data_IF_369614603346
#
_entry.id   IF_369614603346
#
_cell.length_a   1.000
_cell.length_b   1.000
_cell.length_c   1.000
_cell.angle_alpha   90.00
_cell.angle_beta   90.00
_cell.angle_gamma   90.00
#
_symmetry.space_group_name_H-M   'P 1'
#
loop_
_entity.id
_entity.type
_entity.pdbx_description
1 polymer ?
#
# COMPACT_ATOMS: atom_id res chain seq x y z
N UNK A 1 16.04 -5.56 21.37
CA UNK A 1 15.14 -6.52 20.04
C UNK A 1 13.31 -6.50 21.25
N UNK A 2 12.38 -5.92 19.88
CA UNK A 2 10.97 -5.44 20.37
C UNK A 2 10.24 -6.53 19.51
N UNK A 3 9.33 -7.08 19.91
CA UNK A 3 8.63 -8.15 18.91
C UNK A 3 7.09 -7.61 18.90
N UNK A 4 6.40 -8.06 17.81
CA UNK A 4 4.68 -7.56 17.82
C UNK A 4 4.17 -8.48 16.49
N UNK A 5 2.93 -8.77 16.49
CA UNK A 5 2.02 -10.24 16.36
C UNK A 5 0.77 -9.57 16.51
N UNK A 6 0.03 -9.96 15.48
CA UNK A 6 -1.23 -9.56 14.92
C UNK A 6 -1.62 -10.29 13.67
N UNK A 7 -3.09 -10.60 13.86
CA UNK A 7 -3.63 -11.11 12.59
C UNK A 7 -4.96 -10.12 12.58
N UNK A 8 -5.68 -10.24 11.72
CA UNK A 8 -6.91 -9.54 10.64
C UNK A 8 -7.71 -10.27 10.04
N UNK A 9 -8.91 -10.50 9.87
CA UNK A 9 -9.44 -11.12 8.62
C UNK A 9 -9.97 -9.92 7.92
N UNK A 10 -9.83 -10.17 6.68
CA UNK A 10 -10.64 -9.37 5.02
C UNK A 10 -11.97 -10.34 4.92
N UNK A 11 -12.73 -9.65 4.86
CA UNK A 11 -14.61 -10.62 4.06
C UNK A 11 -14.22 -10.83 2.63
N UNK A 12 -12.98 -10.76 2.28
CA UNK A 12 -12.57 -10.79 0.92
C UNK A 12 -12.22 -11.83 0.41
N UNK A 13 -12.25 -12.55 -1.00
CA UNK A 13 -11.23 -13.99 -1.60
C UNK A 13 -10.15 -12.95 -1.58
N UNK A 14 -8.80 -14.45 -1.18
CA UNK A 14 -7.78 -14.16 -1.20
C UNK A 14 -7.16 -13.81 -2.44
N UNK A 15 -7.79 -13.59 -3.48
CA UNK A 15 -7.34 -13.47 -4.83
C UNK A 15 -7.49 -11.60 -5.18
N UNK A 16 -8.30 -10.88 -4.38
CA UNK A 16 -8.87 -9.77 -4.81
C UNK A 16 -8.03 -8.95 -3.77
N UNK A 17 -7.74 -9.26 -2.26
CA UNK A 17 -6.57 -9.18 -1.16
C UNK A 17 -5.35 -9.23 -1.12
N UNK A 18 -4.72 -10.39 -2.42
CA UNK A 18 -3.70 -10.26 -2.71
C UNK A 18 -3.58 -9.01 -3.69
N UNK A 19 -4.29 -9.01 -5.27
CA UNK A 19 -4.42 -8.11 -5.82
C UNK A 19 -4.24 -6.47 -5.56
N UNK A 20 -5.21 -5.99 -3.79
CA UNK A 20 -5.07 -5.28 -3.19
C UNK A 20 -3.59 -4.50 -2.60
N UNK A 21 -3.11 -5.33 -2.40
CA UNK A 21 -2.10 -5.66 -1.45
C UNK A 21 -0.91 -5.10 -2.56
N UNK A 22 -0.89 -5.96 -3.99
CA UNK A 22 0.46 -5.19 -4.73
C UNK A 22 0.09 -3.90 -5.54
N UNK A 23 -1.12 -3.86 -5.24
CA UNK A 23 -1.81 -2.50 -6.07
C UNK A 23 -1.46 -1.41 -5.24
N UNK A 24 -1.45 -1.55 -3.14
CA UNK A 24 -1.63 -0.72 -2.05
C UNK A 24 -0.68 1.08 -2.50
N UNK A 25 -0.02 1.19 -3.50
CA UNK A 25 0.71 2.25 -4.02
C UNK A 25 0.20 2.91 -5.22
N UNK A 26 -0.59 4.35 -5.48
CA UNK A 26 -0.14 5.30 -4.05
C UNK A 26 -1.58 5.10 -3.20
N UNK A 27 -1.40 5.44 -2.24
CA UNK A 27 -2.71 5.71 -1.40
C UNK A 27 -2.25 6.68 -0.17
N UNK A 28 -3.71 7.69 -0.13
CA UNK A 28 -3.53 8.73 1.21
C UNK A 28 -2.92 8.44 3.01
N UNK A 29 -3.37 7.31 3.09
CA UNK A 29 -2.70 6.54 4.26
C UNK A 29 -1.14 6.36 4.21
N UNK A 30 -0.56 6.02 3.16
CA UNK A 30 0.88 5.89 2.69
C UNK A 30 1.54 7.31 1.95
N UNK A 31 1.13 8.66 2.50
CA UNK A 31 1.73 9.32 1.25
C UNK A 31 3.20 9.64 1.64
N UNK A 32 3.76 9.04 2.74
CA UNK A 32 4.99 8.80 2.79
C UNK A 32 5.85 7.90 1.95
N UNK A 33 5.21 7.22 1.04
CA UNK A 33 6.07 6.54 0.23
C UNK A 33 6.01 7.25 -1.24
N UNK A 34 6.93 7.03 -1.58
CA UNK A 34 7.66 8.27 -3.02
C UNK A 34 7.38 7.39 -4.02
N UNK A 35 8.05 6.29 -4.12
CA UNK A 35 8.11 5.02 -5.05
C UNK A 35 8.13 3.50 -4.85
N UNK A 36 7.71 3.03 -5.71
CA UNK A 36 7.64 1.37 -5.00
C UNK A 36 7.91 0.99 -7.05
N UNK A 37 9.34 0.27 -6.66
CA UNK A 37 9.77 -0.60 -8.26
C UNK A 37 10.12 -1.56 -7.90
N UNK A 38 9.67 -2.52 -9.02
CA UNK A 38 9.82 -4.12 -9.50
C UNK A 38 11.29 -4.32 -9.77
N UNK A 39 12.31 -4.61 -8.61
CA UNK A 39 13.55 -5.07 -9.35
C UNK A 39 13.87 -6.41 -9.80
N UNK A 40 13.04 -7.28 -9.56
CA UNK A 40 12.82 -9.12 -10.43
C UNK A 40 12.02 -9.79 -9.80
N UNK A 41 11.35 -10.23 -10.83
CA UNK A 41 10.04 -11.57 -10.75
C UNK A 41 10.54 -12.31 -11.33
N UNK A 42 10.05 -13.26 -10.94
CA UNK A 42 10.15 -14.56 -11.52
C UNK A 42 9.23 -15.76 -10.95
N UNK A 43 9.05 -16.90 -11.73
CA UNK A 43 8.09 -18.20 -11.13
C UNK A 43 9.35 -19.06 -11.14
N UNK A 44 8.71 -19.70 -10.04
CA UNK A 44 9.77 -20.92 -9.34
C UNK A 44 9.42 -22.13 -10.32
N UNK A 45 9.93 -23.23 -10.48
CA UNK A 45 9.56 -24.84 -10.98
C UNK A 45 8.30 -25.05 -10.37
N UNK A 46 7.69 -24.19 -9.02
CA UNK A 46 6.08 -25.11 -8.25
C UNK A 46 5.77 -24.28 -8.81
N UNK A 47 5.24 -23.13 -9.50
CA UNK A 47 4.54 -22.28 -9.71
C UNK A 47 4.32 -21.27 -9.65
N UNK A 48 5.16 -21.17 -8.44
CA UNK A 48 5.07 -19.60 -6.94
C UNK A 48 5.19 -18.50 -8.01
N UNK A 49 4.79 -17.46 -7.59
CA UNK A 49 5.60 -15.86 -8.25
C UNK A 49 6.58 -15.42 -7.09
N UNK A 50 7.56 -15.30 -7.23
CA UNK A 50 8.38 -14.40 -6.38
C UNK A 50 8.65 -13.08 -6.50
N UNK A 51 8.59 -12.16 -5.98
CA UNK A 51 9.08 -10.68 -6.78
C UNK A 51 9.91 -10.05 -5.36
N UNK A 52 10.76 -9.29 -5.95
CA UNK A 52 11.60 -8.37 -5.05
C UNK A 52 10.69 -6.92 -5.91
N UNK A 53 10.65 -6.26 -4.60
CA UNK A 53 10.92 -4.46 -4.71
C UNK A 53 11.27 -3.70 -4.31
N UNK A 54 11.50 -2.61 -3.98
CA UNK A 54 12.14 -1.38 -3.73
C UNK A 54 11.71 -0.64 -3.62
N UNK A 55 11.55 0.23 -2.63
CA UNK A 55 10.73 1.13 -1.76
C UNK A 55 11.58 2.40 -1.58
N UNK A 56 10.92 3.55 -1.75
CA UNK A 56 11.37 4.46 -1.61
C UNK A 56 10.44 5.42 -0.54
N UNK A 57 10.86 5.73 0.89
CA UNK A 57 10.07 5.98 1.42
C UNK A 57 10.91 7.95 2.45
N UNK A 58 9.90 8.92 2.80
CA UNK A 58 10.30 9.91 3.86
C UNK A 58 10.02 9.46 5.07
N UNK A 59 10.76 9.62 6.00
CA UNK A 59 11.03 9.14 7.34
C UNK A 59 11.16 10.86 8.08
N UNK A 60 10.86 10.76 9.38
CA UNK A 60 11.48 11.93 10.38
C UNK A 60 11.98 11.30 11.63
N UNK A 61 12.91 12.36 11.75
CA UNK A 61 14.16 12.22 13.29
C UNK A 61 13.21 12.30 14.69
N UNK A 62 12.87 11.51 15.50
CA UNK A 62 12.12 12.22 16.96
C UNK A 62 13.08 12.87 17.20
N UNK A 63 12.25 13.95 17.67
CA UNK A 63 12.88 15.29 18.54
C UNK A 63 13.77 15.09 19.28
N UNK A 64 14.23 14.14 20.14
CA UNK A 64 14.38 13.68 21.79
C UNK A 64 15.97 12.88 20.75
N UNK A 65 16.13 12.40 19.14
CA UNK A 65 17.60 11.96 18.33
C UNK A 65 18.26 13.13 18.59
N UNK A 66 19.96 12.51 18.83
CA UNK A 66 20.65 13.11 18.52
C UNK A 66 20.83 13.87 16.79
N UNK A 67 20.66 15.52 16.96
CA UNK A 67 21.03 15.90 15.69
C UNK A 67 22.42 15.49 14.72
N UNK A 68 22.11 15.56 13.10
CA UNK A 68 23.86 14.90 12.74
C UNK A 68 23.83 13.73 12.60
N UNK A 69 23.55 12.71 13.53
CA UNK A 69 23.64 11.53 12.99
C UNK A 69 23.26 10.75 11.84
N UNK A 70 21.84 11.33 11.23
CA UNK A 70 21.33 11.34 10.47
C UNK A 70 21.09 12.34 8.78
N UNK A 71 22.10 12.29 7.98
CA UNK A 71 21.86 13.11 6.93
C UNK A 71 20.40 13.19 5.91
N UNK A 72 19.94 12.21 5.78
CA UNK A 72 18.93 11.95 5.19
C UNK A 72 17.53 11.06 5.57
N UNK A 73 16.38 11.64 5.91
CA UNK A 73 15.13 11.30 6.36
C UNK A 73 14.66 10.67 5.90
N UNK A 74 15.08 10.63 4.36
CA UNK A 74 14.41 9.14 3.67
C UNK A 74 14.94 7.49 3.89
N UNK A 75 14.46 6.24 3.60
CA UNK A 75 14.67 5.31 3.74
C UNK A 75 14.45 3.95 2.72
N UNK A 76 15.60 3.50 2.29
CA UNK A 76 15.23 2.64 1.41
C UNK A 76 14.67 1.16 2.08
N UNK A 77 13.74 0.65 1.48
CA UNK A 77 13.15 -0.52 2.38
C UNK A 77 13.05 -1.71 1.02
N UNK A 78 13.19 -3.03 1.41
CA UNK A 78 13.42 -4.18 -0.01
C UNK A 78 12.28 -5.09 0.71
N UNK A 79 11.30 -5.14 -0.38
CA UNK A 79 10.37 -6.13 0.30
C UNK A 79 10.31 -7.09 -0.83
N UNK A 80 10.40 -8.18 -0.09
CA UNK A 80 10.46 -9.70 -0.70
C UNK A 80 9.45 -10.69 -0.74
N UNK A 81 8.39 -11.04 -2.00
CA UNK A 81 7.31 -11.30 -1.26
C UNK A 81 7.47 -13.03 -2.88
N UNK A 82 6.48 -14.04 -2.05
CA UNK A 82 6.37 -14.71 -2.69
C UNK A 82 4.35 -15.31 -2.49
N UNK A 83 4.07 -15.46 -3.96
CA UNK A 83 3.12 -15.85 -4.04
C UNK A 83 2.29 -17.90 -4.98
N UNK A 84 1.83 -18.12 -4.11
CA UNK A 84 1.43 -19.15 -4.25
C UNK A 84 -0.11 -19.44 -4.45
N UNK A 85 -0.34 -19.55 -5.96
CA UNK A 85 -1.73 -19.13 -6.59
C UNK A 85 -2.71 -20.53 -6.12
N UNK A 86 -2.21 -21.90 -6.08
CA UNK A 86 -2.82 -22.93 -5.69
C UNK A 86 -2.95 -23.27 -4.05
N UNK A 87 -1.96 -22.98 -3.03
CA UNK A 87 -2.08 -22.92 -2.05
C UNK A 87 -3.17 -21.94 -1.81
N UNK A 88 -3.24 -20.75 -2.37
CA UNK A 88 -4.23 -19.67 -2.05
C UNK A 88 -3.31 -18.68 -0.96
N UNK A 89 -2.03 -18.26 -0.35
CA UNK A 89 -1.19 -18.13 0.27
C UNK A 89 -0.51 -16.98 -0.56
N UNK A 90 0.06 -15.84 0.34
CA UNK A 90 1.14 -14.90 -0.34
C UNK A 90 1.53 -14.84 1.44
N UNK A 91 3.49 -14.69 0.93
CA UNK A 91 4.35 -14.29 2.24
C UNK A 91 5.39 -13.35 1.59
N UNK A 92 5.19 -12.44 2.64
CA UNK A 92 5.80 -11.11 2.07
C UNK A 92 6.54 -10.39 3.21
N UNK A 93 7.84 -10.59 3.31
CA UNK A 93 8.81 -9.90 4.07
C UNK A 93 9.37 -8.39 3.52
N UNK A 94 9.50 -7.30 4.48
CA UNK A 94 9.72 -5.80 4.60
C UNK A 94 11.09 -5.98 5.57
N UNK A 95 11.77 -5.41 4.72
CA UNK A 95 13.34 -4.74 5.66
C UNK A 95 13.99 -3.01 5.38
N UNK A 96 14.02 -2.28 5.93
CA UNK A 96 14.83 -1.58 5.54
C UNK A 96 16.83 -1.53 5.02
N UNK A 97 16.86 -1.42 4.37
CA UNK A 97 18.65 -1.40 3.92
C UNK A 97 19.42 -0.65 4.33
N UNK A 98 18.86 0.51 4.52
CA UNK A 98 19.82 2.08 5.08
C UNK A 98 19.34 2.22 6.90
N UNK A 99 20.02 3.40 7.39
CA UNK A 99 20.08 3.29 8.84
C UNK A 99 20.12 2.27 9.52
N UNK A 100 20.23 1.08 9.43
CA UNK A 100 19.99 -0.42 9.96
C UNK A 100 21.14 -0.07 11.62
N UNK A 101 21.63 0.72 11.59
CA UNK A 101 22.53 0.67 13.24
C UNK A 101 22.11 1.49 14.00
N UNK A 102 21.19 2.47 13.33
CA UNK A 102 20.12 3.23 14.29
C UNK A 102 18.98 2.38 14.52
N UNK A 103 18.19 1.54 13.60
CA UNK A 103 17.28 0.79 13.96
C UNK A 103 16.65 0.25 12.39
N UNK A 104 16.75 -1.07 12.56
CA UNK A 104 16.39 -2.76 11.65
C UNK A 104 15.18 -2.52 12.03
N UNK A 105 13.96 -2.89 11.06
CA UNK A 105 12.72 -3.31 10.77
C UNK A 105 12.49 -4.33 9.93
N UNK A 106 12.08 -5.32 10.58
CA UNK A 106 11.46 -6.51 9.70
C UNK A 106 10.49 -6.88 10.31
N UNK A 107 9.57 -6.71 8.96
CA UNK A 107 8.41 -6.68 9.15
C UNK A 107 7.89 -7.91 8.04
N UNK A 108 7.13 -9.35 8.64
CA UNK A 108 6.98 -10.78 7.76
C UNK A 108 4.95 -10.40 7.90
N UNK A 109 4.56 -10.71 6.68
CA UNK A 109 3.23 -10.51 6.33
C UNK A 109 2.79 -11.74 5.37
N UNK A 110 2.35 -12.25 6.26
CA UNK A 110 1.13 -13.38 5.14
C UNK A 110 -0.20 -13.32 5.22
N UNK A 111 -0.53 -13.90 4.17
CA UNK A 111 -2.08 -13.55 3.33
C UNK A 111 -2.52 -15.14 3.75
N UNK A 112 -3.42 -15.71 3.78
CA UNK A 112 -4.22 -17.11 3.42
C UNK A 112 -5.78 -17.09 2.91
N UNK A 113 -6.12 -17.70 2.36
CA UNK A 113 -7.69 -17.78 2.37
C UNK A 113 -7.87 -19.33 3.33
N UNK A 114 -9.17 -18.31 4.10
CA UNK A 114 -10.16 -19.38 4.63
C UNK A 114 -10.84 -19.63 4.34
N UNK A 115 -11.97 -20.07 4.77
CA UNK A 115 -13.87 -19.83 4.09
C UNK A 115 -14.54 -19.03 5.01
N UNK A 116 -14.00 -18.04 5.53
CA UNK A 116 -14.40 -16.58 6.30
C UNK A 116 -14.10 -15.39 5.33
N UNK A 117 -12.83 -15.67 4.51
CA UNK A 117 -12.20 -14.54 3.82
C UNK A 117 -10.87 -14.76 3.76
N UNK A 118 -9.97 -13.76 3.44
CA UNK A 118 -8.49 -13.76 3.58
C UNK A 118 -7.93 -13.32 5.19
N UNK A 119 -6.84 -14.56 5.88
CA UNK A 119 -6.61 -14.22 7.13
C UNK A 119 -5.30 -13.47 6.89
N UNK A 120 -4.90 -12.12 7.17
CA UNK A 120 -3.23 -11.54 7.33
C UNK A 120 -2.87 -11.86 8.65
N UNK A 121 -1.50 -12.55 9.17
CA UNK A 121 -0.97 -12.65 10.38
C UNK A 121 0.42 -11.22 9.54
N UNK A 122 0.58 -10.69 10.48
CA UNK A 122 1.52 -9.65 10.74
C UNK A 122 2.66 -9.93 11.65
N UNK A 123 3.81 -10.40 11.79
CA UNK A 123 5.09 -10.22 12.43
C UNK A 123 5.78 -8.93 12.60
N UNK A 124 6.37 -8.17 13.13
CA UNK A 124 7.21 -7.75 12.90
C UNK A 124 8.42 -7.58 13.90
N UNK A 125 9.81 -7.66 14.22
CA UNK A 125 11.04 -7.37 14.51
C UNK A 125 11.77 -6.38 14.48
N UNK A 126 11.98 -5.23 15.51
CA UNK A 126 13.00 -3.80 15.78
C UNK A 126 14.10 -4.67 16.53
N UNK A 127 15.32 -3.64 16.17
CA UNK A 127 16.15 -3.78 16.79
C UNK A 127 17.33 -2.69 16.34
N UNK A 128 17.94 -2.66 17.66
CA UNK A 128 18.82 -0.87 17.30
C UNK A 128 20.08 -1.79 17.26
N UNK A 129 21.30 -1.45 17.07
CA UNK A 129 22.40 -1.74 16.96
C UNK A 129 23.33 -0.22 17.00
N UNK A 130 22.85 0.52 17.74
CA UNK A 130 23.29 1.93 17.78
C UNK A 130 24.54 2.22 19.08
N UNK A 131 24.08 1.60 20.15
CA UNK A 131 24.56 1.80 21.15
C UNK A 131 24.12 3.00 22.31
N UNK A 132 25.00 3.11 23.09
CA UNK A 132 25.10 4.27 24.11
C UNK A 132 23.93 4.78 24.55
N UNK A 133 23.31 3.47 25.31
CA UNK A 133 21.87 3.14 25.96
C UNK A 133 20.89 3.67 25.52
N UNK A 134 20.82 4.18 24.33
CA UNK A 134 19.54 4.47 23.51
C UNK A 134 18.52 3.54 23.02
N UNK A 135 19.06 2.03 22.50
CA UNK A 135 18.71 0.76 22.68
C UNK A 135 17.53 0.82 22.87
N UNK A 136 16.84 0.48 24.02
CA UNK A 136 15.62 0.30 24.65
C UNK A 136 14.67 1.27 23.98
N UNK A 137 15.29 2.64 23.69
CA UNK A 137 14.13 4.00 24.03
C UNK A 137 13.80 3.82 22.04
N UNK A 138 14.84 3.55 21.37
CA UNK A 138 14.80 3.19 19.64
C UNK A 138 13.78 2.29 19.62
N UNK A 139 14.16 0.95 19.94
CA UNK A 139 13.30 -0.10 19.99
C UNK A 139 12.04 -0.02 20.33
N UNK A 140 11.33 0.99 21.36
CA UNK A 140 9.96 1.22 22.12
C UNK A 140 9.76 2.15 21.20
N UNK A 141 10.31 3.53 20.59
CA UNK A 141 10.05 4.53 19.08
C UNK A 141 9.48 3.70 18.23
N UNK A 142 10.07 2.57 17.42
CA UNK A 142 9.93 1.70 16.42
C UNK A 142 8.98 1.01 16.55
N UNK A 143 8.93 0.12 17.68
CA UNK A 143 7.51 -0.88 18.09
C UNK A 143 6.16 0.04 17.98
N UNK A 144 6.38 1.38 18.46
CA UNK A 144 5.15 2.73 18.83
C UNK A 144 4.79 3.19 17.58
N UNK A 145 5.94 3.19 16.32
CA UNK A 145 5.55 3.62 15.20
C UNK A 145 4.97 2.75 14.33
N UNK A 146 5.36 1.25 14.16
CA UNK A 146 4.91 0.42 13.46
C UNK A 146 3.67 -0.05 13.83
N UNK A 147 3.41 0.33 14.84
CA UNK A 147 1.69 -0.57 15.45
C UNK A 147 0.77 0.75 14.86
N UNK A 148 1.18 2.34 15.09
CA UNK A 148 0.40 3.23 14.02
C UNK A 148 0.35 3.31 12.61
N UNK A 149 1.73 2.41 11.95
CA UNK A 149 1.41 2.30 10.57
C UNK A 149 0.86 1.12 9.70
N UNK A 150 0.64 -0.11 11.09
CA UNK A 150 -0.21 -1.02 10.41
C UNK A 150 -1.58 -0.94 10.52
N UNK A 151 -2.16 0.11 11.25
CA UNK A 151 -3.71 0.53 10.96
C UNK A 151 -3.46 1.34 9.80
N UNK A 152 -2.81 2.29 9.94
CA UNK A 152 -3.17 3.05 8.29
C UNK A 152 -2.60 1.69 7.20
N UNK A 153 -2.10 1.06 7.07
CA UNK A 153 -1.63 -0.06 5.64
C UNK A 153 -2.58 -0.54 5.72
N UNK A 154 -3.48 -0.96 6.62
CA UNK A 154 -4.97 -1.68 6.50
C UNK A 154 -5.99 -0.61 6.19
N UNK A 155 -6.10 0.74 6.18
CA UNK A 155 -6.94 1.71 5.65
C UNK A 155 -6.50 1.78 4.21
N UNK A 156 -5.13 1.97 3.83
CA UNK A 156 -4.91 1.82 2.70
C UNK A 156 -5.23 0.68 1.75
N UNK A 157 -5.20 -0.73 2.12
CA UNK A 157 -5.59 -1.74 1.58
C UNK A 157 -7.30 -1.94 1.61
N UNK A 158 -7.93 -1.63 2.46
CA UNK A 158 -9.41 -1.86 2.28
C UNK A 158 -9.67 -0.49 0.97
N UNK A 159 -9.09 0.39 1.28
CA UNK A 159 -9.33 1.57 0.43
C UNK A 159 -9.15 1.28 -0.89
N UNK A 160 -8.24 0.37 -1.31
CA UNK A 160 -7.99 -0.29 -2.76
C UNK A 160 -9.00 -1.45 -3.15
N UNK A 161 -9.25 -2.29 -1.69
CA UNK A 161 -10.25 -2.97 -1.77
C UNK A 161 -11.80 -2.56 -2.48
N UNK A 162 -11.90 -1.51 -1.86
CA UNK A 162 -13.36 -0.89 -1.96
C UNK A 162 -13.35 -0.53 -3.60
N UNK A 163 -12.50 0.21 -4.03
CA UNK A 163 -11.59 1.07 -5.45
C UNK A 163 -12.02 -0.58 -6.74
N UNK A 164 -11.31 -1.97 -6.05
CA UNK A 164 -11.23 -2.97 -6.93
C UNK A 164 -12.66 -3.54 -6.98
N UNK A 165 -13.38 -3.55 -5.90
CA UNK A 165 -14.85 -3.73 -6.24
C UNK A 165 -15.71 -3.37 -6.84
N UNK A 166 -15.62 -1.62 -7.00
CA UNK A 166 -16.54 -0.67 -7.63
C UNK A 166 -16.05 -1.07 -9.29
N UNK A 167 -14.94 -1.13 -9.34
CA UNK A 167 -14.37 -1.27 -10.81
C UNK A 167 -14.82 -2.79 -11.72
N UNK A 168 -15.53 -3.94 -10.96
CA UNK A 168 -15.74 -4.53 -11.45
C UNK A 168 -17.10 -4.82 -11.73
N UNK A 169 -18.01 -3.92 -10.71
CA UNK A 169 -19.13 -3.20 -11.34
C UNK A 169 -19.68 -2.37 -12.65
N UNK A 170 -18.81 -2.11 -12.84
CA UNK A 170 -18.48 -1.06 -14.15
C UNK A 170 -18.40 -2.15 -15.45
N UNK A 171 -19.45 -2.09 -16.25
CA UNK A 171 -19.35 -3.16 -17.64
C UNK A 171 -17.81 -2.15 -17.93
N UNK A 172 -16.63 -3.19 -18.46
CA UNK A 172 -15.48 -2.66 -19.22
C UNK A 172 -16.19 -1.65 -20.81
N UNK A 173 -16.46 -0.70 -20.54
CA UNK A 173 -16.77 -0.18 -21.99
C UNK A 173 -15.43 -0.47 -22.90
N UNK A 174 -15.36 -1.44 -23.65
CA UNK A 174 -15.18 -1.88 -25.08
C UNK A 174 -15.78 -0.38 -25.91
N UNK A 175 -15.35 0.77 -25.85
CA UNK A 175 -15.23 1.34 -26.98
C UNK A 175 -16.55 1.10 -28.00
N UNK A 176 -17.60 1.33 -28.39
CA UNK A 176 -18.12 1.34 -29.98
C UNK A 176 -16.80 0.81 -30.92
N UNK A 177 -16.97 -0.45 -31.71
CA UNK A 177 -15.64 -0.07 -32.73
C UNK A 177 -16.93 1.11 -33.59
N UNK A 178 -15.76 1.99 -33.81
CA UNK A 178 -16.47 2.83 -34.74
C UNK A 178 -16.51 2.48 -35.91
N UNK A 179 -17.73 1.75 -36.36
CA UNK A 179 -18.35 1.64 -37.99
C UNK A 179 -19.57 2.51 -38.01
N UNK A 180 -20.03 3.67 -38.63
CA UNK A 180 -20.43 4.02 -39.22
C UNK A 180 -20.66 5.38 -39.02
N UNK A 181 -20.36 6.68 -40.36
CA UNK A 181 -20.75 7.30 -40.20
C UNK A 181 -22.22 8.05 -40.88
N UNK A 182 -22.78 8.70 -39.79
CA UNK A 182 -23.39 10.05 -40.80
C UNK A 182 -24.60 10.59 -39.38
N UNK A 183 -23.91 11.82 -39.87
CA UNK A 183 -25.13 13.00 -39.14
C UNK A 183 -25.78 13.04 -38.02
N UNK A 184 -24.99 14.23 -37.70
CA UNK A 184 -25.39 14.95 -36.16
C UNK A 184 -26.61 15.42 -36.58
N UNK A 185 -27.79 15.69 -35.85
CA UNK A 185 -29.12 16.61 -35.21
C UNK A 185 -28.66 17.57 -33.99
N UNK A 186 -28.68 18.60 -34.55
CA UNK A 186 -28.83 19.96 -33.61
C UNK A 186 -29.59 19.43 -32.43
N UNK A 187 -29.12 19.37 -31.08
CA UNK A 187 -30.03 19.30 -30.00
C UNK A 187 -30.70 20.90 -29.57
N UNK A 188 -31.72 21.22 -29.53
CA UNK A 188 -32.30 22.24 -28.81
C UNK A 188 -31.99 22.35 -27.39
N UNK A 189 -31.80 23.51 -26.97
CA UNK A 189 -31.73 23.32 -25.06
C UNK A 189 -32.99 23.01 -25.13
N UNK A 190 -33.86 22.24 -23.77
CA UNK A 190 -34.52 22.70 -22.29
C UNK A 190 -33.88 21.78 -21.35
N UNK A 191 -33.70 22.63 -20.24
CA UNK A 191 -34.09 22.07 -18.90
C UNK A 191 -34.12 20.75 -18.35
N UNK A 192 -33.99 20.09 -17.32
CA UNK A 192 -33.64 21.13 -15.68
C UNK A 192 -32.48 20.09 -14.82
N UNK A 193 -31.59 20.55 -14.30
CA UNK A 193 -31.00 20.02 -13.34
C UNK A 193 -31.74 19.32 -12.31
N UNK A 194 -31.45 18.08 -12.01
CA UNK A 194 -32.23 17.88 -10.90
C UNK A 194 -30.83 16.96 -9.68
N UNK A 195 -30.15 18.12 -9.21
CA UNK A 195 -29.16 17.95 -8.72
C UNK A 195 -29.48 17.04 -7.08
N UNK A 196 -29.41 16.10 -7.68
CA UNK A 196 -29.51 15.15 -6.26
C UNK A 196 -29.45 13.78 -5.81
N UNK A 197 -28.04 13.79 -5.74
CA UNK A 197 -27.04 12.36 -5.84
C UNK A 197 -26.17 12.45 -4.37
N UNK A 198 -25.80 12.57 -3.07
CA UNK A 198 -24.75 12.43 -2.30
C UNK A 198 -24.06 11.74 -2.39
N UNK A 199 -23.81 11.13 -3.91
CA UNK A 199 -22.23 9.96 -3.53
C UNK A 199 -21.15 10.84 -3.79
N UNK A 200 -20.44 11.90 -3.20
CA UNK A 200 -19.14 11.77 -3.46
C UNK A 200 -17.68 11.06 -2.83
N UNK A 201 -18.23 10.52 -3.82
CA UNK A 201 -17.10 8.83 -4.48
C UNK A 201 -16.15 8.87 -3.51
N UNK A 202 -15.44 7.95 -3.53
CA UNK A 202 -13.71 7.96 -2.71
C UNK A 202 -12.97 8.51 -3.98
N UNK A 203 -13.01 8.32 -4.74
CA UNK A 203 -12.78 8.61 -6.59
C UNK A 203 -12.26 10.07 -6.12
N UNK A 204 -13.37 10.94 -5.92
CA UNK A 204 -13.42 12.68 -6.02
C UNK A 204 -11.92 12.91 -5.15
N UNK A 205 -11.70 12.25 -3.37
CA UNK A 205 -10.32 12.36 -2.73
C UNK A 205 -9.05 11.69 -3.37
N UNK A 206 -9.18 10.60 -4.21
CA UNK A 206 -8.20 9.83 -5.14
C UNK A 206 -7.58 10.81 -5.69
N UNK A 207 -8.20 11.52 -6.51
CA UNK A 207 -8.59 12.59 -7.94
C UNK A 207 -7.62 13.66 -7.59
N UNK A 208 -8.10 14.09 -6.45
CA UNK A 208 -7.96 15.36 -5.73
C UNK A 208 -6.01 15.23 -5.74
N UNK A 209 -5.77 14.16 -4.99
CA UNK A 209 -4.18 13.72 -4.67
C UNK A 209 -3.37 13.42 -5.51
N UNK A 210 -3.50 13.25 -7.02
CA UNK A 210 -2.66 13.40 -7.92
C UNK A 210 -2.65 14.27 -8.93
N UNK A 211 -3.13 15.57 -8.47
CA UNK A 211 -3.42 16.77 -9.32
C UNK A 211 -1.82 17.69 -8.32
N UNK A 212 -1.03 17.77 -8.97
CA UNK A 212 0.51 18.29 -9.07
C UNK A 212 -0.37 20.03 -8.02
N UNK A 213 0.55 20.37 -6.94
CA UNK A 213 -0.37 21.45 -6.44
C UNK A 213 -0.33 22.68 -7.23
N UNK A 214 -0.44 23.58 -7.48
CA UNK A 214 -1.11 24.81 -8.54
C UNK A 214 0.38 25.82 -7.89
N UNK A 215 1.20 25.86 -8.89
CA UNK A 215 2.23 26.80 -9.54
C UNK A 215 1.15 28.05 -9.10
N UNK A 216 1.24 29.01 -7.71
CA UNK A 216 0.62 30.29 -7.36
C UNK A 216 2.26 31.29 -8.24
N UNK A 217 2.49 31.55 -9.45
CA UNK A 217 3.55 32.71 -9.67
C UNK A 217 3.28 34.30 -8.75
#
# INVERSE_FOLDING_TARGET
>A
MRFFSQSFLYDDTWSIVTLAFFLRYPNPYAAHVISCDVISRDTTPSGTLVTTRLILKKGSMPRWFPRGIVSRAESWVIEESEVDPYGKVVRCVTKNLDHVKVMQVEESVQFAQTPKGTLQHTEARVFSRFGWGLTKRIENHGLTRFKANMQRSREGVSLILALLRQSRLQPMALGPADHSHDVLPVIQSNAEVNEDNRHKTSWAKFKSWFRPPSSQA
#
